data_IF_411030321235
#
_entry.id   IF_411030321235
#
_cell.length_a   1.000
_cell.length_b   1.000
_cell.length_c   1.000
_cell.angle_alpha   90.00
_cell.angle_beta   90.00
_cell.angle_gamma   90.00
#
_symmetry.space_group_name_H-M   'P 1'
#
loop_
_entity.id
_entity.type
_entity.pdbx_description
1 polymer ?
#
# COMPACT_ATOMS: atom_id res chain seq x y z
N UNK A 1 51.74 60.60 13.08
CA UNK A 1 53.20 60.71 13.94
C UNK A 1 52.51 60.87 14.86
N UNK A 2 52.25 60.16 15.88
CA UNK A 2 52.01 59.81 17.58
C UNK A 2 52.72 59.32 17.85
N UNK A 3 53.04 57.86 17.27
CA UNK A 3 54.30 57.23 18.14
C UNK A 3 55.69 57.78 18.48
N UNK A 4 56.12 58.20 17.60
CA UNK A 4 57.94 59.00 18.16
C UNK A 4 57.40 60.43 19.31
N UNK A 5 56.14 61.24 18.87
CA UNK A 5 56.10 62.37 20.08
C UNK A 5 55.56 61.24 21.18
N UNK A 6 54.87 60.59 21.75
CA UNK A 6 54.42 59.69 23.00
C UNK A 6 55.55 58.93 23.20
N UNK A 7 56.45 58.35 22.80
CA UNK A 7 57.54 58.16 22.85
C UNK A 7 58.97 59.44 23.56
N UNK A 8 59.03 60.24 22.39
CA UNK A 8 59.80 61.42 23.05
C UNK A 8 59.35 61.48 24.70
N UNK A 9 57.72 61.95 24.92
CA UNK A 9 57.02 62.45 26.30
C UNK A 9 57.46 61.17 27.13
N UNK A 10 57.27 59.89 26.98
CA UNK A 10 57.56 59.09 27.99
C UNK A 10 58.91 59.07 28.63
N UNK A 11 59.89 59.20 27.69
CA UNK A 11 61.59 59.20 28.09
C UNK A 11 61.88 60.59 28.87
N UNK A 12 60.73 61.78 28.53
CA UNK A 12 60.84 63.41 29.26
C UNK A 12 60.97 63.11 30.81
N UNK A 13 59.61 62.29 30.99
CA UNK A 13 59.16 61.98 32.47
C UNK A 13 58.92 63.28 33.01
N UNK A 14 58.13 63.30 34.57
CA UNK A 14 58.23 64.28 35.16
C UNK A 14 59.09 65.17 35.33
N UNK A 15 60.62 64.91 35.42
CA UNK A 15 61.71 65.18 35.71
C UNK A 15 62.10 66.40 34.32
N UNK A 16 62.10 65.61 33.18
CA UNK A 16 61.41 66.40 32.22
C UNK A 16 61.05 67.78 31.43
N UNK A 17 59.79 67.42 32.37
CA UNK A 17 58.74 68.51 32.48
C UNK A 17 59.40 69.70 33.02
N UNK A 18 59.69 69.42 34.17
CA UNK A 18 60.37 70.35 35.13
C UNK A 18 61.80 71.24 34.88
N UNK A 19 62.45 70.40 33.97
CA UNK A 19 63.57 70.97 33.25
C UNK A 19 63.34 71.74 32.38
N UNK A 20 62.45 71.58 31.60
CA UNK A 20 61.95 72.22 30.60
C UNK A 20 61.16 73.94 31.18
N UNK A 21 60.56 73.39 32.21
CA UNK A 21 59.70 74.97 32.57
C UNK A 21 61.10 75.67 33.38
N UNK A 22 61.85 75.40 34.28
CA UNK A 22 62.84 75.98 35.36
C UNK A 22 63.77 76.50 34.44
N UNK A 23 64.29 76.17 33.29
CA UNK A 23 64.83 76.71 32.12
C UNK A 23 64.85 77.47 31.14
N UNK A 24 63.40 78.70 31.99
CA UNK A 24 63.59 79.38 31.20
C UNK A 24 63.51 81.00 32.27
N UNK A 25 63.93 82.12 31.37
CA UNK A 25 64.82 83.11 31.46
C UNK A 25 63.65 84.22 32.27
N UNK A 26 62.50 84.16 32.14
CA UNK A 26 61.20 85.27 32.74
C UNK A 26 60.31 84.04 33.06
N UNK A 27 59.42 84.70 33.94
CA UNK A 27 58.27 84.14 34.43
C UNK A 27 57.07 84.53 32.86
N UNK A 28 57.17 85.08 32.02
CA UNK A 28 56.68 85.43 30.89
C UNK A 28 57.16 83.94 30.30
N UNK A 29 58.37 83.57 29.94
CA UNK A 29 58.71 82.59 29.23
C UNK A 29 57.87 81.22 29.83
N UNK A 30 58.27 81.03 31.33
CA UNK A 30 57.59 80.10 31.79
C UNK A 30 55.96 79.79 31.41
N UNK A 31 55.04 81.00 31.59
CA UNK A 31 53.99 81.02 31.25
C UNK A 31 53.67 80.64 29.69
N UNK A 32 54.25 80.95 28.98
CA UNK A 32 54.38 80.83 27.59
C UNK A 32 54.54 79.30 27.15
N UNK A 33 55.80 78.58 27.88
CA UNK A 33 56.04 77.36 28.09
C UNK A 33 55.04 76.29 28.42
N UNK A 34 54.63 76.72 29.41
CA UNK A 34 53.15 76.08 29.92
C UNK A 34 52.06 76.30 29.05
N UNK A 35 51.95 76.99 28.57
CA UNK A 35 51.06 77.38 27.53
C UNK A 35 51.13 76.10 26.19
N UNK A 36 51.86 76.30 25.59
CA UNK A 36 52.29 75.22 24.69
C UNK A 36 52.26 74.07 24.57
N UNK A 37 52.66 73.48 26.31
CA UNK A 37 52.93 72.28 26.93
C UNK A 37 51.30 71.84 26.91
N UNK A 38 50.64 72.21 27.58
CA UNK A 38 49.18 71.79 27.75
C UNK A 38 48.44 72.13 25.92
N UNK A 39 48.16 72.96 25.50
CA UNK A 39 48.05 72.44 24.24
C UNK A 39 48.18 71.24 23.15
N UNK A 40 49.64 71.44 23.44
CA UNK A 40 50.40 69.95 22.95
C UNK A 40 49.80 68.50 23.39
N UNK A 41 49.69 68.63 24.90
CA UNK A 41 49.19 67.40 25.86
C UNK A 41 47.58 67.20 25.38
N UNK A 42 46.74 68.31 25.11
CA UNK A 42 45.28 68.11 24.70
C UNK A 42 45.07 67.49 23.47
N UNK A 43 46.20 68.35 22.32
CA UNK A 43 46.11 67.78 21.28
C UNK A 43 46.33 66.06 21.21
N UNK A 44 47.19 65.73 21.71
CA UNK A 44 47.58 64.38 22.20
C UNK A 44 46.70 63.27 22.46
N UNK A 45 46.15 64.23 23.18
CA UNK A 45 45.06 63.34 24.28
C UNK A 45 43.81 62.97 23.17
N UNK A 46 43.23 64.44 22.38
CA UNK A 46 42.25 64.16 21.51
C UNK A 46 42.69 62.99 20.47
N UNK A 47 43.81 63.48 19.72
CA UNK A 47 44.52 62.26 18.73
C UNK A 47 44.14 60.38 19.49
N UNK A 48 44.52 60.40 20.61
CA UNK A 48 44.39 59.09 21.21
C UNK A 48 43.06 58.94 21.57
N UNK A 49 42.04 59.88 21.97
CA UNK A 49 40.70 59.53 21.97
C UNK A 49 40.33 58.77 20.42
N UNK A 50 40.50 60.25 19.52
CA UNK A 50 39.94 59.58 18.04
C UNK A 50 40.47 58.00 18.12
N UNK A 51 41.95 57.83 18.27
CA UNK A 51 42.44 56.44 17.45
C UNK A 51 41.87 55.21 17.95
N UNK A 52 41.70 55.86 19.51
CA UNK A 52 40.64 54.58 20.51
C UNK A 52 39.59 54.17 20.24
N UNK A 53 38.92 55.23 19.52
CA UNK A 53 37.43 55.09 18.94
C UNK A 53 37.44 54.32 17.57
N UNK A 54 38.34 54.42 15.78
CA UNK A 54 38.55 53.94 15.52
C UNK A 54 38.96 52.43 15.69
N UNK A 55 39.60 52.79 16.78
CA UNK A 55 40.68 51.17 16.90
C UNK A 55 39.35 50.28 17.45
N UNK A 56 38.38 50.85 18.55
CA UNK A 56 36.95 49.79 18.89
C UNK A 56 36.53 49.88 17.86
N UNK A 57 35.88 50.46 16.57
CA UNK A 57 35.15 50.96 15.73
C UNK A 57 35.51 49.49 14.67
N UNK A 58 36.39 49.22 14.19
CA UNK A 58 37.17 48.32 13.76
C UNK A 58 37.32 46.52 14.44
N UNK A 59 37.44 47.03 15.61
CA UNK A 59 37.05 45.77 16.53
C UNK A 59 35.57 45.38 16.54
N UNK A 60 34.87 46.26 16.58
CA UNK A 60 33.52 45.80 16.21
C UNK A 60 33.11 45.37 15.03
N UNK A 61 33.49 46.16 14.41
CA UNK A 61 32.78 45.68 12.73
C UNK A 61 33.85 44.29 12.47
N UNK A 62 34.56 43.73 12.88
CA UNK A 62 35.90 42.41 12.98
C UNK A 62 34.61 41.23 13.55
N UNK A 63 33.87 41.77 14.63
CA UNK A 63 33.75 40.65 15.63
C UNK A 63 31.90 40.18 14.70
N UNK A 64 31.38 41.51 14.10
CA UNK A 64 30.15 41.26 13.52
C UNK A 64 30.84 40.51 12.66
N UNK A 65 31.43 40.81 11.78
CA UNK A 65 31.39 40.48 10.14
C UNK A 65 32.16 38.55 10.38
N UNK A 66 32.83 38.68 11.90
CA UNK A 66 32.79 37.10 12.65
C UNK A 66 31.99 36.17 12.41
N UNK A 67 30.83 37.04 12.85
CA UNK A 67 29.45 36.12 13.50
C UNK A 67 28.89 35.92 12.37
N UNK A 68 28.66 36.76 11.57
CA UNK A 68 27.59 36.46 9.88
C UNK A 68 28.43 35.97 9.02
N UNK A 69 29.88 35.47 8.99
CA UNK A 69 30.45 34.45 8.56
C UNK A 69 30.22 32.90 8.93
N UNK A 70 30.27 33.13 10.26
CA UNK A 70 29.60 32.08 10.77
C UNK A 70 28.36 31.20 10.87
N UNK A 71 27.59 32.12 10.91
CA UNK A 71 26.09 32.14 10.60
C UNK A 71 25.76 31.88 8.74
N UNK A 72 26.37 32.33 8.06
CA UNK A 72 26.40 31.90 6.53
C UNK A 72 26.86 30.64 6.38
N UNK A 73 28.18 30.06 7.08
CA UNK A 73 28.62 28.86 6.94
C UNK A 73 27.64 27.52 7.63
N UNK A 74 27.19 27.81 8.44
CA UNK A 74 26.43 27.13 9.30
C UNK A 74 24.73 27.10 8.23
N UNK A 75 24.55 28.10 7.52
CA UNK A 75 23.14 28.07 7.40
C UNK A 75 23.36 26.95 5.49
N UNK A 76 24.62 27.34 5.26
CA UNK A 76 24.70 26.36 3.70
C UNK A 76 25.20 25.15 4.00
N UNK A 77 25.73 24.77 5.40
CA UNK A 77 25.74 23.16 5.78
C UNK A 77 24.30 23.00 5.98
N UNK A 78 23.45 23.23 6.40
CA UNK A 78 22.31 23.06 6.71
C UNK A 78 21.55 22.93 5.36
N UNK A 79 21.53 23.65 4.41
CA UNK A 79 21.22 23.62 2.93
C UNK A 79 21.50 22.23 2.35
N UNK A 80 22.72 21.94 2.24
CA UNK A 80 23.43 21.02 2.20
C UNK A 80 23.47 19.32 2.38
N UNK A 81 22.65 19.85 3.60
CA UNK A 81 22.25 18.54 4.21
C UNK A 81 20.71 18.30 3.99
N UNK A 82 20.21 19.51 3.35
CA UNK A 82 18.38 19.05 3.19
C UNK A 82 18.67 18.75 1.88
N UNK A 83 19.89 19.06 1.00
CA UNK A 83 19.47 19.09 -0.47
C UNK A 83 19.83 17.22 -0.21
N UNK A 84 20.82 16.47 -0.03
CA UNK A 84 21.27 15.30 0.21
C UNK A 84 20.08 14.66 1.09
N UNK A 85 19.75 14.95 2.06
CA UNK A 85 17.95 14.10 2.23
C UNK A 85 16.76 14.04 1.60
N UNK A 86 16.99 15.20 0.51
CA UNK A 86 16.09 14.65 -0.17
C UNK A 86 16.19 13.84 -1.75
N UNK A 87 17.24 14.07 -2.06
CA UNK A 87 18.08 13.16 -3.22
C UNK A 87 17.84 11.92 -2.56
N UNK A 88 18.21 11.30 -1.28
CA UNK A 88 18.03 9.93 -0.51
C UNK A 88 16.36 9.77 -1.01
N UNK A 89 15.67 10.88 -0.50
CA UNK A 89 14.29 10.68 -0.64
C UNK A 89 13.49 9.85 -1.87
N UNK A 90 14.01 11.44 -2.89
CA UNK A 90 13.72 11.11 -4.21
C UNK A 90 14.03 9.52 -4.62
N UNK A 91 15.42 9.05 -4.58
CA UNK A 91 15.65 7.71 -5.07
C UNK A 91 15.10 6.43 -4.41
N UNK A 92 14.38 6.77 -3.07
CA UNK A 92 13.66 6.14 -2.37
C UNK A 92 11.82 5.74 -3.32
N UNK A 93 11.87 6.53 -3.60
CA UNK A 93 10.28 7.46 -4.10
C UNK A 93 10.21 6.50 -5.40
N UNK A 94 11.55 6.90 -6.35
CA UNK A 94 11.04 6.40 -7.48
C UNK A 94 11.62 4.72 -7.23
N UNK A 95 12.28 4.03 -6.44
CA UNK A 95 12.21 2.69 -6.40
C UNK A 95 10.87 2.01 -6.08
N UNK A 96 10.04 2.52 -5.18
CA UNK A 96 9.02 2.28 -4.13
C UNK A 96 8.35 2.31 -6.25
N UNK A 97 8.00 3.25 -6.82
CA UNK A 97 7.63 3.23 -8.17
C UNK A 97 7.63 2.69 -9.14
N UNK A 98 8.98 2.13 -9.22
CA UNK A 98 9.26 0.64 -10.70
C UNK A 98 8.30 -0.22 -9.94
N UNK A 99 8.68 -1.39 -8.38
CA UNK A 99 7.75 -2.10 -7.83
C UNK A 99 6.58 -2.47 -7.73
N UNK A 100 5.91 -0.86 -7.77
CA UNK A 100 4.26 -1.19 -7.68
C UNK A 100 4.25 -0.99 -9.46
N UNK A 101 4.57 -0.29 -10.10
CA UNK A 101 4.43 -0.36 -11.92
C UNK A 101 5.00 -1.42 -11.84
N UNK A 102 5.64 -2.52 -11.50
CA UNK A 102 6.34 -4.14 -11.67
C UNK A 102 4.50 -5.30 -11.23
N UNK A 103 4.65 -5.11 -10.07
CA UNK A 103 3.46 -6.01 -9.07
C UNK A 103 2.15 -5.24 -9.86
N UNK A 104 1.33 -4.11 -10.42
CA UNK A 104 0.59 -3.64 -11.22
C UNK A 104 0.69 -4.70 -12.37
N UNK A 105 1.66 -4.04 -13.44
CA UNK A 105 2.25 -5.45 -15.06
C UNK A 105 1.41 -6.52 -14.07
N UNK A 106 2.12 -7.60 -13.66
CA UNK A 106 1.64 -8.71 -13.01
C UNK A 106 0.12 -8.82 -12.81
N UNK A 107 -0.44 -8.00 -12.25
CA UNK A 107 -2.05 -8.01 -11.92
C UNK A 107 -2.73 -8.00 -12.97
N UNK A 108 -2.08 -6.99 -13.67
CA UNK A 108 -2.82 -6.68 -15.60
C UNK A 108 -3.14 -7.68 -16.47
N UNK A 109 -1.79 -8.39 -16.03
CA UNK A 109 -1.44 -9.84 -16.75
C UNK A 109 -2.31 -10.91 -16.79
N UNK A 110 -2.69 -11.14 -14.97
CA UNK A 110 -3.19 -12.28 -14.18
C UNK A 110 -4.79 -11.56 -14.96
N UNK A 111 -4.90 -10.40 -14.60
CA UNK A 111 -6.32 -10.46 -15.18
C UNK A 111 -6.98 -10.48 -16.16
N UNK A 112 -6.18 -10.52 -17.27
CA UNK A 112 -6.42 -10.86 -18.88
C UNK A 112 -6.37 -12.42 -19.13
N UNK A 113 -5.62 -13.15 -18.71
CA UNK A 113 -5.46 -14.62 -17.98
C UNK A 113 -6.71 -14.82 -17.72
N UNK A 114 -7.35 -14.59 -16.62
CA UNK A 114 -8.36 -14.91 -15.70
C UNK A 114 -10.05 -14.44 -16.42
N UNK A 115 -9.56 -13.66 -17.24
CA UNK A 115 -10.52 -13.17 -18.26
C UNK A 115 -10.74 -13.88 -19.40
N UNK A 116 -9.51 -13.83 -20.19
CA UNK A 116 -9.50 -15.75 -21.22
C UNK A 116 -10.39 -16.54 -21.31
N UNK A 117 -9.83 -16.62 -19.66
CA UNK A 117 -9.99 -18.38 -19.18
C UNK A 117 -11.85 -18.57 -18.89
N UNK A 118 -12.56 -17.86 -18.34
CA UNK A 118 -13.68 -16.94 -17.94
C UNK A 118 -14.47 -17.10 -19.31
N UNK A 119 -13.95 -16.51 -20.55
CA UNK A 119 -14.79 -16.80 -21.79
C UNK A 119 -14.57 -17.81 -22.99
N UNK A 120 -13.44 -18.72 -22.53
CA UNK A 120 -12.95 -20.43 -23.10
C UNK A 120 -14.54 -21.33 -22.10
N UNK A 121 -14.38 -20.91 -20.62
CA UNK A 121 -15.81 -21.49 -20.01
C UNK A 121 -17.00 -21.24 -20.70
N UNK A 122 -17.54 -20.05 -20.64
CA UNK A 122 -18.83 -19.45 -21.45
C UNK A 122 -19.25 -20.22 -23.14
N UNK A 123 -18.05 -20.12 -23.60
CA UNK A 123 -17.71 -21.14 -24.95
C UNK A 123 -18.45 -22.89 -24.60
N UNK A 124 -17.25 -23.22 -23.79
CA UNK A 124 -17.81 -24.40 -24.01
C UNK A 124 -18.93 -24.71 -23.28
N UNK A 125 -19.56 -24.13 -21.95
CA UNK A 125 -20.57 -24.18 -21.54
C UNK A 125 -22.31 -23.52 -22.61
N UNK A 126 -21.94 -23.17 -23.54
CA UNK A 126 -22.38 -22.85 -24.68
C UNK A 126 -22.61 -24.19 -25.68
N UNK A 127 -21.22 -24.64 -25.79
CA UNK A 127 -21.40 -26.05 -26.38
C UNK A 127 -22.36 -27.09 -26.00
N UNK A 128 -21.90 -27.54 -24.59
CA UNK A 128 -22.58 -28.26 -23.56
C UNK A 128 -24.64 -28.38 -23.65
N UNK A 129 -24.69 -26.96 -23.52
CA UNK A 129 -25.71 -26.81 -23.63
C UNK A 129 -26.71 -26.99 -24.40
N UNK A 130 -25.70 -26.82 -25.77
CA UNK A 130 -26.41 -27.76 -27.54
C UNK A 130 -26.25 -28.54 -27.44
N UNK A 131 -25.62 -29.83 -26.64
CA UNK A 131 -25.14 -31.28 -26.73
C UNK A 131 -26.16 -32.03 -25.87
N UNK A 132 -26.89 -31.12 -24.39
CA UNK A 132 -27.73 -31.84 -24.06
C UNK A 132 -29.05 -31.95 -24.42
N UNK A 133 -29.18 -32.73 -25.36
CA UNK A 133 -30.60 -33.45 -25.65
C UNK A 133 -31.30 -33.45 -24.50
N UNK A 134 -32.51 -33.68 -24.58
CA UNK A 134 -33.52 -33.65 -23.45
C UNK A 134 -32.75 -35.18 -22.54
N UNK A 135 -32.39 -35.10 -21.55
CA UNK A 135 -32.28 -36.63 -20.98
C UNK A 135 -33.68 -36.90 -20.25
N UNK A 136 -33.99 -37.95 -21.26
CA UNK A 136 -35.00 -38.41 -21.33
C UNK A 136 -34.84 -39.36 -19.63
N UNK A 137 -35.18 -38.81 -18.37
CA UNK A 137 -34.94 -39.02 -17.11
C UNK A 137 -35.07 -40.40 -17.38
N UNK A 138 -34.75 -41.32 -16.87
CA UNK A 138 -34.36 -42.80 -16.17
C UNK A 138 -34.81 -42.58 -15.08
N UNK A 139 -35.83 -42.68 -14.44
CA UNK A 139 -36.96 -42.07 -13.41
C UNK A 139 -36.63 -43.45 -12.42
N UNK A 140 -35.26 -42.60 -11.64
CA UNK A 140 -35.68 -43.21 -10.42
C UNK A 140 -36.89 -42.43 -9.25
N UNK A 141 -37.92 -43.00 -8.58
CA UNK A 141 -38.76 -42.52 -8.31
C UNK A 141 -39.02 -41.99 -7.10
N UNK A 142 -37.57 -40.99 -6.54
CA UNK A 142 -37.53 -40.49 -5.01
C UNK A 142 -36.87 -39.59 -5.20
N UNK A 143 -36.71 -38.36 -6.15
CA UNK A 143 -35.86 -37.14 -5.85
C UNK A 143 -36.99 -36.02 -6.22
N UNK A 144 -36.76 -35.13 -5.34
CA UNK A 144 -37.96 -33.74 -5.50
C UNK A 144 -37.67 -33.66 -6.94
N UNK A 145 -38.45 -33.72 -7.81
CA UNK A 145 -38.70 -33.26 -9.46
C UNK A 145 -38.75 -31.88 -9.62
N UNK A 146 -38.57 -31.14 -8.21
CA UNK A 146 -38.77 -29.92 -8.21
C UNK A 146 -37.97 -28.85 -9.27
N UNK A 147 -38.50 -28.20 -10.17
CA UNK A 147 -37.57 -27.94 -11.06
C UNK A 147 -36.36 -26.72 -10.37
N UNK A 148 -35.30 -26.93 -11.27
CA UNK A 148 -34.02 -25.81 -9.94
C UNK A 148 -34.71 -24.40 -9.44
N UNK A 149 -35.55 -24.26 -11.11
CA UNK A 149 -35.43 -22.27 -11.57
C UNK A 149 -36.63 -22.26 -10.39
N UNK A 150 -37.47 -23.53 -10.00
CA UNK A 150 -38.12 -23.24 -8.30
C UNK A 150 -37.69 -23.01 -7.27
N UNK A 151 -36.35 -23.63 -6.95
CA UNK A 151 -35.86 -23.85 -5.91
C UNK A 151 -34.96 -22.80 -5.24
N UNK A 152 -34.78 -21.32 -6.15
CA UNK A 152 -34.62 -20.18 -5.64
C UNK A 152 -34.40 -20.15 -3.97
N UNK A 153 -33.33 -19.83 -3.48
CA UNK A 153 -33.26 -19.90 -1.83
C UNK A 153 -33.55 -21.10 -1.29
N UNK A 154 -33.38 -22.10 -2.17
CA UNK A 154 -33.58 -23.54 -1.02
C UNK A 154 -32.53 -24.29 -1.54
N UNK A 155 -31.32 -24.29 -2.66
CA UNK A 155 -29.91 -25.01 -2.85
C UNK A 155 -29.47 -25.28 -1.54
N UNK A 156 -28.91 -26.02 -1.70
CA UNK A 156 -28.03 -26.65 -0.43
C UNK A 156 -26.54 -25.63 -0.26
N UNK A 157 -25.69 -25.10 0.82
CA UNK A 157 -24.99 -24.09 0.88
C UNK A 157 -23.50 -25.24 0.30
N UNK A 158 -22.68 -24.86 -0.73
CA UNK A 158 -21.88 -26.02 -0.84
C UNK A 158 -20.33 -26.33 0.03
N UNK A 159 -20.46 -25.91 1.04
CA UNK A 159 -19.24 -26.27 2.24
C UNK A 159 -20.23 -25.93 3.33
N UNK A 160 -19.97 -26.68 4.56
CA UNK A 160 -20.51 -26.97 5.73
C UNK A 160 -20.10 -25.45 6.87
N UNK A 161 -18.36 -25.15 6.55
CA UNK A 161 -18.19 -24.36 7.45
C UNK A 161 -17.22 -23.16 7.00
N UNK A 162 -17.68 -22.90 5.64
CA UNK A 162 -16.97 -21.98 4.61
C UNK A 162 -17.95 -20.42 4.99
N UNK A 163 -16.53 -19.57 4.98
CA UNK A 163 -17.34 -18.11 4.81
C UNK A 163 -17.09 -17.09 3.60
N UNK A 164 -17.92 -16.81 3.39
CA UNK A 164 -18.51 -15.84 1.97
C UNK A 164 -17.10 -14.48 2.32
N UNK A 165 -15.93 -15.03 1.03
CA UNK A 165 -14.92 -13.69 1.48
C UNK A 165 -15.05 -12.95 0.15
N UNK A 166 -15.20 -13.21 -0.81
CA UNK A 166 -15.95 -12.61 -2.22
C UNK A 166 -16.91 -12.32 -2.41
N UNK A 167 -17.85 -11.43 -2.53
CA UNK A 167 -19.53 -11.76 -3.41
C UNK A 167 -19.49 -11.59 -5.14
N UNK A 168 -20.83 -12.23 -5.36
CA UNK A 168 -20.41 -11.92 -6.72
C UNK A 168 -20.93 -10.26 -7.21
N UNK A 169 -20.52 -9.73 -8.22
CA UNK A 169 -21.01 -8.45 -8.62
C UNK A 169 -19.78 -7.73 -8.71
N UNK A 170 -19.67 -6.03 -8.65
CA UNK A 170 -18.60 -5.67 -8.92
C UNK A 170 -17.85 -5.15 -7.53
N UNK A 171 -16.53 -5.59 -7.53
CA UNK A 171 -15.88 -5.50 -6.43
C UNK A 171 -14.53 -4.57 -6.39
N UNK A 172 -14.24 -3.30 -5.81
CA UNK A 172 -13.24 -2.14 -5.98
C UNK A 172 -12.38 -2.91 -5.10
N UNK A 173 -11.60 -3.21 -5.61
CA UNK A 173 -9.75 -3.54 -4.94
C UNK A 173 -9.51 -2.26 -4.48
N UNK A 174 -8.97 -1.96 -2.56
CA UNK A 174 -8.91 -1.10 -1.73
C UNK A 174 -7.50 -0.51 -2.27
N UNK A 175 -6.42 -1.14 -3.05
CA UNK A 175 -5.25 -0.95 -3.10
C UNK A 175 -5.01 -0.64 -4.35
N UNK A 176 -5.43 -0.90 -5.28
CA UNK A 176 -5.13 -0.68 -6.40
C UNK A 176 -6.45 0.33 -7.46
N UNK A 177 -7.42 0.38 -6.72
CA UNK A 177 -8.57 1.14 -7.32
C UNK A 177 -9.24 0.55 -8.60
N UNK A 178 -8.82 -0.47 -8.93
CA UNK A 178 -9.57 -1.58 -10.13
C UNK A 178 -10.73 -2.23 -9.70
N UNK A 179 -11.57 -2.15 -10.43
CA UNK A 179 -13.11 -2.69 -10.70
C UNK A 179 -12.90 -4.35 -11.02
N UNK A 180 -13.18 -5.07 -10.33
CA UNK A 180 -13.21 -6.62 -10.69
C UNK A 180 -14.41 -7.09 -10.64
N UNK A 181 -15.34 -7.51 -12.16
CA UNK A 181 -16.51 -7.84 -12.22
C UNK A 181 -16.26 -9.59 -11.42
N UNK A 182 -16.78 -9.97 -10.35
CA UNK A 182 -16.83 -11.33 -9.78
C UNK A 182 -17.94 -12.15 -10.42
N UNK A 183 -18.24 -13.18 -11.17
CA UNK A 183 -19.12 -14.05 -11.26
C UNK A 183 -19.60 -14.97 -10.55
N UNK A 184 -18.91 -15.60 -9.11
CA UNK A 184 -19.37 -16.49 -8.23
C UNK A 184 -19.23 -15.60 -6.78
N UNK A 185 -19.01 -16.55 -6.28
CA UNK A 185 -18.65 -16.57 -4.34
C UNK A 185 -17.16 -17.11 -4.26
N UNK A 186 -16.04 -16.28 -3.47
CA UNK A 186 -15.15 -17.36 -3.18
C UNK A 186 -15.46 -17.65 -2.15
N UNK A 187 -15.33 -18.52 -0.90
CA UNK A 187 -15.49 -19.26 -0.17
C UNK A 187 -14.50 -20.12 0.63
N UNK A 188 -13.97 -18.96 1.64
CA UNK A 188 -12.83 -19.26 2.31
C UNK A 188 -13.28 -20.75 3.26
N UNK A 189 -12.75 -22.09 3.02
CA UNK A 189 -12.35 -23.24 3.97
C UNK A 189 -11.18 -23.71 4.01
N UNK A 190 -11.01 -24.13 5.37
CA UNK A 190 -9.29 -25.22 5.22
C UNK A 190 -9.64 -25.87 3.79
N UNK A 191 -8.35 -26.39 3.52
CA UNK A 191 -8.05 -27.82 2.51
C UNK A 191 -8.38 -29.00 2.79
N UNK A 192 -9.31 -29.17 2.15
CA UNK A 192 -9.61 -31.17 2.25
C UNK A 192 -10.83 -30.86 3.23
N UNK A 193 -11.63 -29.81 3.06
CA UNK A 193 -13.07 -29.56 3.47
C UNK A 193 -14.68 -30.12 2.40
N UNK A 194 -15.19 -30.84 2.68
CA UNK A 194 -15.60 -31.36 1.91
C UNK A 194 -16.33 -30.63 1.05
N UNK A 195 -16.86 -30.58 -0.22
CA UNK A 195 -18.12 -29.74 -1.21
C UNK A 195 -18.66 -30.07 -1.18
N UNK A 196 -19.97 -30.28 -1.56
CA UNK A 196 -21.30 -30.50 -1.91
C UNK A 196 -21.74 -30.40 -3.43
N UNK A 197 -22.73 -30.96 -3.74
CA UNK A 197 -23.68 -30.82 -4.86
C UNK A 197 -24.96 -29.68 -4.28
N UNK A 198 -25.07 -28.56 -5.18
CA UNK A 198 -26.31 -27.56 -4.22
C UNK A 198 -27.46 -27.92 -4.68
N UNK A 199 -27.90 -28.80 -5.07
CA UNK A 199 -29.25 -29.63 -6.01
C UNK A 199 -28.40 -31.22 -7.03
N UNK A 200 -29.98 -31.29 -7.14
CA UNK A 200 -29.57 -32.59 -8.27
C UNK A 200 -29.09 -32.44 -9.26
N UNK A 201 -28.40 -33.10 -9.93
CA UNK A 201 -27.99 -32.84 -11.31
C UNK A 201 -27.31 -34.15 -11.94
N UNK A 202 -26.34 -33.69 -13.12
CA UNK A 202 -25.35 -34.59 -13.70
C UNK A 202 -24.11 -33.48 -14.03
N UNK A 203 -22.98 -34.35 -13.46
CA UNK A 203 -21.72 -34.07 -13.89
C UNK A 203 -21.73 -34.10 -15.24
N UNK A 204 -20.78 -32.42 -16.07
CA UNK A 204 -20.83 -32.72 -17.49
C UNK A 204 -19.12 -32.37 -17.35
N UNK A 205 -18.94 -31.75 -16.40
CA UNK A 205 -17.34 -31.29 -16.55
C UNK A 205 -16.29 -32.05 -15.07
N UNK A 206 -15.36 -32.72 -15.29
CA UNK A 206 -14.40 -32.85 -14.05
C UNK A 206 -13.20 -32.88 -14.74
N UNK A 207 -12.48 -31.53 -14.16
CA UNK A 207 -11.14 -32.09 -14.63
C UNK A 207 -10.19 -30.66 -14.51
N UNK A 208 -9.20 -30.55 -14.97
CA UNK A 208 -8.23 -29.40 -15.11
C UNK A 208 -8.47 -28.59 -15.85
N UNK A 209 -9.11 -27.38 -15.63
CA UNK A 209 -9.49 -26.07 -16.51
C UNK A 209 -8.46 -24.82 -15.94
N UNK A 210 -8.15 -23.92 -16.97
CA UNK A 210 -7.19 -22.88 -17.07
C UNK A 210 -7.62 -21.86 -16.41
N UNK A 211 -6.73 -21.34 -15.26
CA UNK A 211 -7.96 -20.13 -14.32
C UNK A 211 -8.73 -20.77 -13.61
N UNK A 212 -9.16 -22.27 -13.51
CA UNK A 212 -9.97 -22.70 -12.12
C UNK A 212 -9.89 -23.71 -11.86
N UNK A 213 -8.54 -24.45 -12.28
CA UNK A 213 -7.14 -25.31 -11.49
C UNK A 213 -8.50 -26.87 -11.71
N UNK A 214 -8.43 -27.49 -10.62
CA UNK A 214 -9.86 -28.80 -11.12
C UNK A 214 -11.21 -28.29 -10.84
N UNK A 215 -12.29 -28.15 -11.25
CA UNK A 215 -13.28 -27.98 -12.07
C UNK A 215 -14.39 -28.67 -12.15
N UNK A 216 -15.25 -28.63 -11.37
CA UNK A 216 -16.58 -29.59 -11.46
C UNK A 216 -17.47 -28.52 -11.59
N UNK A 217 -18.66 -29.36 -12.97
CA UNK A 217 -19.46 -28.84 -13.57
C UNK A 217 -20.92 -29.41 -13.40
N UNK A 218 -21.64 -29.17 -12.86
CA UNK A 218 -23.07 -29.48 -12.66
C UNK A 218 -24.24 -29.40 -13.62
N UNK A 219 -24.73 -30.05 -14.27
CA UNK A 219 -26.12 -29.60 -15.36
C UNK A 219 -26.81 -30.18 -13.91
N UNK A 220 -28.00 -28.75 -13.87
CA UNK A 220 -29.43 -29.39 -12.95
C UNK A 220 -30.61 -29.15 -13.54
N UNK A 221 -30.28 -29.33 -14.97
CA UNK A 221 -31.20 -28.81 -15.72
C UNK A 221 -32.01 -27.36 -15.94
N UNK A 222 -32.94 -27.27 -16.86
CA UNK A 222 -33.31 -26.00 -17.16
C UNK A 222 -32.57 -25.17 -17.48
N UNK A 223 -31.25 -25.58 -17.64
CA UNK A 223 -29.93 -24.50 -18.23
C UNK A 223 -29.30 -24.02 -17.12
N UNK A 224 -29.52 -24.55 -15.98
CA UNK A 224 -28.46 -23.97 -14.85
C UNK A 224 -27.60 -24.98 -14.60
N UNK A 225 -26.13 -24.40 -14.56
CA UNK A 225 -24.96 -24.77 -14.14
C UNK A 225 -24.87 -24.35 -12.69
N UNK A 226 -24.21 -25.50 -12.21
CA UNK A 226 -23.51 -25.07 -10.54
C UNK A 226 -22.06 -25.45 -11.17
N UNK A 227 -21.00 -24.29 -10.91
CA UNK A 227 -19.04 -24.96 -11.10
C UNK A 227 -18.58 -24.25 -9.76
N UNK A 228 -17.77 -25.19 -9.08
CA UNK A 228 -16.81 -25.47 -8.18
C UNK A 228 -15.95 -25.55 -8.49
N UNK A 229 -14.68 -24.90 -8.20
CA UNK A 229 -13.31 -24.77 -8.81
C UNK A 229 -12.33 -24.45 -7.73
N UNK A 230 -10.93 -24.70 -7.95
CA UNK A 230 -10.12 -24.68 -7.05
C UNK A 230 -9.69 -25.99 -6.27
N UNK A 231 -10.51 -26.65 -6.50
CA UNK A 231 -10.41 -28.41 -5.72
C UNK A 231 -9.59 -28.89 -5.71
N UNK A 232 -9.65 -29.71 -4.60
CA UNK A 232 -7.99 -30.34 -4.19
C UNK A 232 -8.20 -31.85 -4.50
N UNK A 233 -9.40 -32.29 -4.63
CA UNK A 233 -9.88 -34.07 -5.16
C UNK A 233 -11.30 -33.41 -5.53
N UNK A 234 -11.35 -34.13 -6.89
CA UNK A 234 -12.20 -34.45 -7.78
C UNK A 234 -13.03 -35.90 -7.00
N UNK A 235 -14.22 -35.83 -6.54
CA UNK A 235 -14.85 -37.40 -6.28
C UNK A 235 -16.13 -38.18 -7.54
N UNK A 236 -16.31 -37.02 -8.05
CA UNK A 236 -17.44 -37.13 -9.18
C UNK A 236 -16.69 -37.38 -10.04
N UNK A 237 -16.65 -38.14 -11.52
CA UNK A 237 -16.62 -38.18 -12.79
C UNK A 237 -17.75 -37.74 -13.64
N UNK A 238 -17.52 -37.23 -14.88
CA UNK A 238 -17.98 -36.45 -16.18
C UNK A 238 -18.68 -37.75 -16.37
N UNK A 239 -20.46 -37.61 -16.20
CA UNK A 239 -21.71 -38.71 -16.17
C UNK A 239 -22.04 -39.08 -15.05
N UNK A 240 -21.45 -38.51 -14.00
CA UNK A 240 -22.50 -38.93 -13.11
C UNK A 240 -23.42 -38.49 -12.47
N UNK A 241 -24.49 -38.62 -11.87
CA UNK A 241 -25.34 -38.12 -10.99
C UNK A 241 -25.33 -37.96 -10.11
N UNK A 242 -25.65 -36.99 -9.61
CA UNK A 242 -25.31 -35.91 -8.03
C UNK A 242 -27.03 -36.01 -7.24
N UNK A 243 -27.13 -35.94 -5.98
CA UNK A 243 -28.12 -35.52 -5.10
C UNK A 243 -27.51 -34.55 -4.88
N UNK A 244 -28.49 -33.65 -4.20
CA UNK A 244 -28.32 -32.18 -3.02
C UNK A 244 -27.71 -32.95 -2.06
N UNK A 245 -26.77 -32.24 -2.11
CA UNK A 245 -25.87 -32.56 -0.58
C UNK A 245 -24.83 -33.84 -0.66
N UNK A 246 -24.82 -34.22 -1.59
CA UNK A 246 -23.69 -35.90 -1.77
C UNK A 246 -22.53 -34.83 -2.24
N UNK A 247 -21.72 -35.54 -1.77
CA UNK A 247 -20.08 -35.15 -1.61
C UNK A 247 -19.17 -34.97 -3.37
N UNK A 248 -18.75 -33.98 -4.11
CA UNK A 248 -18.63 -34.07 -5.09
C UNK A 248 -16.76 -33.84 -5.09
N UNK A 249 -16.28 -33.15 -4.14
CA UNK A 249 -14.77 -33.08 -4.14
C UNK A 249 -14.42 -32.71 -2.48
N UNK A 250 -12.89 -32.12 -2.66
CA UNK A 250 -12.89 -30.96 -1.65
C UNK A 250 -12.12 -29.33 -1.79
N UNK A 251 -11.75 -28.79 -0.73
CA UNK A 251 -11.51 -27.66 -1.16
C UNK A 251 -9.94 -27.64 -1.37
N UNK A 252 -9.20 -27.29 -2.12
CA UNK A 252 -7.94 -27.00 -2.46
C UNK A 252 -7.54 -25.62 -2.57
N UNK A 253 -6.47 -25.51 -3.53
CA UNK A 253 -5.66 -24.93 -3.82
C UNK A 253 -5.02 -24.49 -5.01
N UNK A 254 -5.71 -25.10 -6.29
CA UNK A 254 -5.39 -25.73 -7.21
C UNK A 254 -5.75 -24.31 -8.19
N UNK A 255 -4.95 -23.86 -8.80
CA UNK A 255 -4.62 -22.83 -9.73
C UNK A 255 -5.39 -21.47 -9.21
N UNK A 256 -5.23 -21.83 -7.55
CA UNK A 256 -5.45 -20.46 -7.07
C UNK A 256 -3.54 -19.50 -6.74
N UNK A 257 -3.65 -18.22 -6.53
CA UNK A 257 -2.88 -17.51 -6.61
C UNK A 257 -2.87 -16.99 -4.88
N UNK A 258 -4.31 -17.34 -4.24
CA UNK A 258 -4.36 -16.53 -2.87
C UNK A 258 -4.47 -17.90 -1.52
N UNK A 259 -3.99 -19.43 -2.07
CA UNK A 259 -4.48 -20.16 -1.17
C UNK A 259 -5.29 -20.75 -1.04
N UNK A 260 -6.14 -21.80 -0.08
CA UNK A 260 -7.48 -22.71 -0.42
C UNK A 260 -8.70 -21.55 -0.14
N UNK A 261 -9.39 -21.91 -1.32
CA UNK A 261 -10.95 -21.29 -1.48
C UNK A 261 -11.86 -22.49 -2.24
N UNK A 262 -13.24 -22.22 -2.02
CA UNK A 262 -13.86 -22.56 -3.43
C UNK A 262 -14.08 -21.70 -3.99
N UNK A 263 -13.96 -21.75 -5.22
CA UNK A 263 -14.69 -20.38 -6.33
C UNK A 263 -16.16 -21.29 -6.58
N UNK A 264 -17.31 -20.58 -6.02
CA UNK A 264 -18.64 -21.11 -6.84
C UNK A 264 -19.37 -20.45 -7.13
N UNK A 265 -19.72 -20.64 -8.67
CA UNK A 265 -20.49 -19.91 -9.53
C UNK A 265 -21.65 -20.78 -10.05
N UNK A 266 -23.08 -20.27 -10.28
CA UNK A 266 -24.22 -20.12 -10.85
C UNK A 266 -24.26 -19.74 -11.82
N UNK A 267 -24.78 -20.10 -12.95
CA UNK A 267 -25.05 -19.38 -14.39
C UNK A 267 -26.48 -20.46 -14.89
N UNK A 268 -27.31 -19.10 -14.88
CA UNK A 268 -28.22 -19.94 -16.42
C UNK A 268 -27.97 -19.72 -17.58
N UNK A 269 -27.66 -20.61 -18.43
CA UNK A 269 -26.81 -20.64 -19.81
C UNK A 269 -25.02 -20.52 -19.69
N UNK A 270 -24.89 -19.23 -20.17
CA UNK A 270 -23.75 -18.26 -20.77
C UNK A 270 -24.36 -16.79 -19.64
N UNK A 271 -25.48 -16.65 -18.47
CA UNK A 271 -25.21 -15.67 -18.16
C UNK A 271 -25.02 -15.66 -16.37
N UNK A 272 -24.16 -15.58 -15.78
CA UNK A 272 -23.27 -15.76 -14.30
C UNK A 272 -24.73 -15.31 -13.47
N UNK A 273 -25.46 -16.04 -12.37
CA UNK A 273 -26.39 -15.67 -11.23
C UNK A 273 -26.04 -15.45 -9.55
N UNK A 274 -26.53 -14.75 -9.44
CA UNK A 274 -26.40 -14.24 -8.01
C UNK A 274 -26.63 -15.68 -7.19
N UNK A 275 -25.46 -16.24 -6.78
CA UNK A 275 -25.80 -17.63 -5.79
C UNK A 275 -25.90 -17.28 -4.76
N UNK A 276 -26.50 -16.09 -3.70
CA UNK A 276 -26.33 -15.84 -2.61
C UNK A 276 -28.02 -15.89 -2.69
N UNK A 277 -28.25 -15.29 -3.93
CA UNK A 277 -30.09 -15.64 -3.99
C UNK A 277 -30.99 -16.91 -3.93
N UNK A 278 -29.88 -18.04 -4.26
CA UNK A 278 -30.24 -19.21 -4.49
C UNK A 278 -30.24 -20.17 -3.67
N UNK A 279 -28.55 -19.80 -2.72
CA UNK A 279 -28.42 -20.93 -1.93
C UNK A 279 -29.54 -20.46 -0.71
N UNK A 280 -29.88 -21.56 0.40
CA UNK A 280 -30.24 -21.65 1.64
C UNK A 280 -29.56 -20.49 2.46
N UNK A 281 -30.48 -19.53 3.40
CA UNK A 281 -29.76 -18.67 4.22
C UNK A 281 -29.44 -20.06 5.39
N UNK A 282 -30.09 -21.07 5.51
CA UNK A 282 -30.19 -21.98 6.75
C UNK A 282 -28.88 -23.01 5.99
N UNK A 283 -27.90 -23.12 6.85
CA UNK A 283 -26.55 -24.20 6.48
C UNK A 283 -27.21 -25.54 7.34
N UNK A 284 -28.13 -26.32 6.24
CA UNK A 284 -28.31 -27.50 7.21
C UNK A 284 -26.89 -28.48 6.60
N UNK A 285 -26.64 -29.31 7.52
CA UNK A 285 -25.63 -29.99 7.22
C UNK A 285 -25.94 -31.23 6.35
N UNK A 286 -25.07 -31.65 5.71
CA UNK A 286 -25.09 -32.38 4.76
C UNK A 286 -25.60 -34.13 5.25
N UNK A 287 -25.15 -34.38 6.02
CA UNK A 287 -26.08 -35.59 6.67
C UNK A 287 -27.60 -35.53 7.17
N UNK A 288 -28.21 -34.38 7.27
CA UNK A 288 -29.44 -34.35 7.46
C UNK A 288 -30.34 -34.04 6.17
N UNK A 289 -29.45 -33.77 4.62
CA UNK A 289 -30.06 -34.13 3.75
C UNK A 289 -30.17 -35.64 3.04
N UNK A 290 -29.11 -36.47 3.38
CA UNK A 290 -28.89 -37.89 3.26
C UNK A 290 -30.18 -38.42 4.16
N UNK A 291 -30.20 -38.33 5.20
CA UNK A 291 -31.26 -39.23 6.54
C UNK A 291 -32.76 -38.48 5.79
N UNK A 292 -33.02 -37.71 4.86
CA UNK A 292 -34.75 -37.66 4.66
C UNK A 292 -35.31 -38.86 3.69
N UNK A 293 -33.84 -39.52 3.30
CA UNK A 293 -34.52 -41.01 2.46
C UNK A 293 -34.87 -42.09 3.32
N UNK A 294 -34.68 -42.16 4.70
CA UNK A 294 -34.75 -43.60 5.45
C UNK A 294 -35.77 -43.75 6.67
N UNK A 295 -36.62 -42.90 6.51
CA UNK A 295 -38.09 -43.05 7.95
C UNK A 295 -39.08 -43.20 6.83
N UNK A 296 -39.18 -44.11 6.39
CA UNK A 296 -41.04 -44.70 6.43
C UNK A 296 -40.64 -46.34 7.78
N UNK A 297 -41.31 -45.82 8.95
CA UNK A 297 -41.53 -46.49 9.60
C UNK A 297 -42.61 -47.41 9.47
N UNK A 298 -43.30 -48.47 9.79
CA UNK A 298 -44.16 -49.57 9.54
C UNK A 298 -45.28 -48.75 9.98
#
# INVERSE_FOLDING_TARGET
>A
ALGPRLTARYRLGREGYLRFLLGARSIGEVLRRKRLFNALLEADLDALAVLRFAADGAKAARDELAASRLELALSAQAESDRRAALEVKVVQQKRMLVSVQQERAVHEQAVRELEEAARALSGKLSDLGKSSAPVEAVRKPDVDQTPVRKARGKLVFPVERGRVEVRFGRTLDPHFGTVTLQRGLDIRAPQGTPVHAVWPGKVVHAGWFKGYGNLLIVDHGDGIFSLAAHLDALEKAVGDEVAAGDEVGTVGDTGSLKGPYLYFELRDGQKPLDPERWLSRVRKPASLVAAGKGAKAP
#
